data_IF_204415498561
#
_entry.id   IF_204415498561
#
_cell.length_a   1.000
_cell.length_b   1.000
_cell.length_c   1.000
_cell.angle_alpha   90.00
_cell.angle_beta   90.00
_cell.angle_gamma   90.00
#
_symmetry.space_group_name_H-M   'P 1'
#
loop_
_entity.id
_entity.type
_entity.pdbx_description
1 polymer ?
#
# COMPACT_ATOMS: atom_id res chain seq x y z
N UNK A 1 -9.38 -11.99 -26.44
CA UNK A 1 -8.22 -11.59 -27.02
C UNK A 1 -7.81 -10.70 -26.73
N UNK A 2 -6.21 -10.00 -26.17
CA UNK A 2 -5.87 -9.27 -25.92
C UNK A 2 -5.07 -8.46 -27.21
N UNK A 3 -5.99 -7.12 -27.84
CA UNK A 3 -5.45 -6.00 -28.28
C UNK A 3 -4.33 -5.48 -27.83
N UNK A 4 -3.13 -5.13 -28.51
CA UNK A 4 -2.27 -4.75 -28.09
C UNK A 4 -2.47 -3.69 -28.54
N UNK A 5 -3.05 -2.39 -28.00
CA UNK A 5 -3.27 -1.33 -28.08
C UNK A 5 -2.60 -0.38 -28.36
N UNK A 6 -0.99 -0.64 -29.34
CA UNK A 6 0.15 0.14 -29.51
C UNK A 6 0.91 0.39 -28.28
N UNK A 7 2.07 0.70 -29.06
CA UNK A 7 3.36 1.19 -27.65
C UNK A 7 2.54 2.64 -26.54
N UNK A 8 1.39 1.85 -26.24
CA UNK A 8 0.91 3.31 -25.00
C UNK A 8 1.83 3.70 -24.20
N UNK A 9 2.29 5.31 -23.83
CA UNK A 9 3.52 5.48 -22.47
C UNK A 9 3.19 4.62 -21.47
N UNK A 10 3.08 4.07 -20.77
CA UNK A 10 2.47 2.72 -19.59
C UNK A 10 2.86 4.60 -18.63
N UNK A 11 1.46 5.22 -18.31
CA UNK A 11 1.29 5.88 -17.16
C UNK A 11 1.31 5.16 -16.21
N UNK A 12 1.94 5.71 -15.13
CA UNK A 12 2.04 5.34 -13.56
C UNK A 12 0.64 5.75 -13.11
N UNK A 13 0.11 4.62 -12.40
CA UNK A 13 -1.34 4.90 -11.95
C UNK A 13 -2.39 3.35 -11.64
N UNK A 14 -3.58 3.80 -11.25
CA UNK A 14 -4.48 2.45 -11.36
C UNK A 14 -4.16 1.72 -10.11
N UNK A 15 -3.07 2.91 -9.33
CA UNK A 15 -3.18 2.04 -7.81
C UNK A 15 -4.36 2.14 -6.52
N UNK A 16 -4.15 0.67 -5.92
CA UNK A 16 -5.02 0.75 -5.22
C UNK A 16 -4.31 0.76 -3.31
N UNK A 17 -5.22 1.40 -2.54
CA UNK A 17 -4.72 1.80 -1.90
C UNK A 17 -5.83 1.51 -0.46
N UNK A 18 -6.08 0.47 0.38
CA UNK A 18 -7.17 -0.27 0.76
C UNK A 18 -6.56 -0.55 2.04
N UNK A 19 -7.47 -0.14 3.58
CA UNK A 19 -7.19 -1.16 4.77
C UNK A 19 -5.82 -1.20 4.86
N UNK A 20 -5.07 0.26 4.66
CA UNK A 20 -3.91 0.14 5.24
C UNK A 20 -3.34 0.85 6.89
N UNK A 21 -2.01 0.63 7.18
CA UNK A 21 -2.12 1.48 8.22
C UNK A 21 -0.50 1.99 8.16
N UNK A 22 -0.79 3.65 8.08
CA UNK A 22 0.31 4.05 7.62
C UNK A 22 0.96 5.28 9.02
N UNK A 23 2.58 5.31 8.54
CA UNK A 23 2.61 6.21 10.09
C UNK A 23 3.86 7.18 9.30
N UNK A 24 4.13 8.30 9.58
CA UNK A 24 5.12 8.88 9.55
C UNK A 24 5.80 9.02 10.36
N UNK A 25 7.34 8.44 9.64
CA UNK A 25 8.79 8.42 9.94
C UNK A 25 9.62 9.38 9.59
N UNK A 26 9.58 10.10 11.30
CA UNK A 26 10.58 11.01 11.20
C UNK A 26 11.92 11.27 11.18
N UNK A 27 12.22 9.61 10.63
CA UNK A 27 13.73 9.68 10.23
C UNK A 27 14.00 9.49 8.83
N UNK A 28 12.51 9.67 8.29
CA UNK A 28 13.19 9.65 6.45
C UNK A 28 13.91 10.74 6.02
N UNK A 29 14.93 10.75 5.33
CA UNK A 29 15.34 12.16 4.41
C UNK A 29 14.39 12.23 3.25
N UNK A 30 14.20 13.48 3.22
CA UNK A 30 13.75 13.41 1.61
C UNK A 30 14.02 13.42 0.89
N UNK A 31 13.44 12.01 -0.13
CA UNK A 31 13.79 12.11 -1.52
C UNK A 31 14.25 13.08 -2.74
N UNK A 32 15.65 13.01 -2.46
CA UNK A 32 16.22 14.40 -3.28
C UNK A 32 16.83 13.93 -5.02
N UNK A 33 15.35 13.54 -6.49
CA UNK A 33 15.63 13.35 -7.14
C UNK A 33 16.49 14.41 -8.06
N UNK A 34 17.05 14.09 -9.13
CA UNK A 34 18.22 14.88 -9.64
C UNK A 34 17.68 16.18 -10.50
N UNK A 35 16.70 16.56 -10.60
CA UNK A 35 15.73 17.43 -11.15
C UNK A 35 14.66 18.27 -10.43
N UNK A 36 14.60 17.93 -8.95
CA UNK A 36 13.24 18.85 -8.37
C UNK A 36 14.39 19.98 -7.32
N UNK A 37 13.73 20.90 -7.36
CA UNK A 37 14.37 22.23 -6.76
C UNK A 37 13.71 22.21 -5.16
N UNK A 38 12.06 21.19 -5.17
CA UNK A 38 11.69 20.83 -3.73
C UNK A 38 11.40 20.03 -3.73
N UNK A 39 11.39 19.41 -2.48
CA UNK A 39 11.73 17.72 -2.19
C UNK A 39 10.30 17.57 -1.01
N UNK A 40 9.34 16.89 -1.78
CA UNK A 40 8.32 16.47 -1.11
C UNK A 40 8.32 15.05 -1.12
N UNK A 41 7.95 14.81 0.43
CA UNK A 41 7.77 13.16 0.89
C UNK A 41 6.61 12.50 0.86
N UNK A 42 5.99 11.35 0.68
CA UNK A 42 5.37 10.50 1.17
C UNK A 42 3.81 11.21 -0.14
N UNK A 43 2.65 11.49 1.07
CA UNK A 43 1.40 11.94 0.55
C UNK A 43 1.42 12.97 -0.03
N UNK A 44 1.88 14.21 0.50
CA UNK A 44 2.57 15.64 -0.07
C UNK A 44 3.12 15.71 -1.48
N UNK A 45 3.62 15.29 -1.57
CA UNK A 45 4.38 14.72 -3.13
C UNK A 45 3.02 14.39 -3.99
N UNK A 46 2.48 13.22 -3.61
CA UNK A 46 0.96 12.88 -4.29
C UNK A 46 -0.08 13.95 -4.43
N UNK A 47 -0.47 14.74 -3.68
CA UNK A 47 -1.37 15.40 -3.52
C UNK A 47 -1.17 17.14 -4.09
N UNK A 48 -0.20 17.27 -4.21
CA UNK A 48 0.73 18.53 -5.06
C UNK A 48 0.71 18.16 -6.66
N UNK A 49 0.44 16.86 -7.24
CA UNK A 49 0.43 16.53 -8.19
C UNK A 49 -0.19 16.67 -8.63
N UNK A 50 -0.14 17.06 -9.98
CA UNK A 50 -1.41 17.74 -11.01
C UNK A 50 -1.73 16.48 -11.61
N UNK A 51 -3.26 16.43 -11.01
CA UNK A 51 -3.76 15.11 -11.62
C UNK A 51 -4.74 15.60 -13.05
N UNK A 52 -3.89 16.42 -14.01
CA UNK A 52 -4.20 16.69 -14.77
C UNK A 52 -3.36 16.35 -15.91
N UNK A 53 -3.92 15.49 -16.95
CA UNK A 53 -2.58 15.71 -17.73
C UNK A 53 -1.94 16.42 -18.52
N UNK A 54 -2.54 17.81 -18.83
CA UNK A 54 -1.60 18.45 -19.10
C UNK A 54 -0.05 18.63 -18.74
N UNK A 55 0.35 18.24 -17.53
CA UNK A 55 1.58 18.42 -17.21
C UNK A 55 2.78 17.34 -17.48
N UNK A 56 1.87 16.27 -18.36
CA UNK A 56 2.76 15.17 -18.76
C UNK A 56 3.10 15.47 -20.08
N UNK A 57 2.38 16.12 -20.64
CA UNK A 57 2.38 16.20 -22.20
C UNK A 57 2.95 17.64 -23.11
N UNK A 58 3.60 18.58 -22.39
CA UNK A 58 4.04 20.12 -22.97
C UNK A 58 5.13 19.61 -23.79
N UNK A 59 4.29 18.82 -25.25
CA UNK A 59 5.39 19.03 -26.74
C UNK A 59 5.51 17.45 -26.97
N UNK A 60 5.09 17.67 -28.38
CA UNK A 60 5.10 16.56 -29.35
C UNK A 60 4.82 15.27 -29.02
N UNK A 61 3.72 14.79 -28.40
CA UNK A 61 3.10 13.60 -27.71
C UNK A 61 1.56 13.63 -28.46
N UNK A 62 0.65 12.59 -29.15
CA UNK A 62 -0.42 12.94 -29.10
C UNK A 62 -1.52 12.86 -28.19
N UNK A 63 -2.24 13.77 -28.36
CA UNK A 63 -3.39 14.56 -27.72
C UNK A 63 -4.31 13.83 -26.98
N UNK A 64 -4.76 13.01 -27.82
CA UNK A 64 -5.30 11.54 -26.98
C UNK A 64 -4.68 10.74 -25.80
N UNK A 65 -3.71 11.38 -25.23
CA UNK A 65 -3.62 11.09 -23.81
C UNK A 65 -3.89 12.14 -23.13
N UNK A 66 -3.86 13.69 -23.30
CA UNK A 66 -3.89 14.81 -22.57
C UNK A 66 -5.05 14.41 -21.61
N UNK A 67 -5.95 13.56 -22.15
CA UNK A 67 -7.46 14.06 -21.09
C UNK A 67 -7.76 13.04 -20.49
N UNK A 68 -6.36 12.02 -20.17
CA UNK A 68 -6.71 10.52 -19.53
C UNK A 68 -6.10 10.97 -18.00
N UNK A 69 -6.90 10.90 -16.64
CA UNK A 69 -6.41 10.84 -15.46
C UNK A 69 -6.02 9.81 -15.17
N UNK A 70 -4.93 10.14 -14.25
CA UNK A 70 -4.17 8.75 -13.39
C UNK A 70 -5.40 8.37 -12.41
N UNK A 71 -5.62 7.38 -12.62
CA UNK A 71 -7.01 6.71 -11.73
C UNK A 71 -5.70 6.26 -9.99
N UNK A 72 -6.38 6.49 -8.95
CA UNK A 72 -6.37 6.36 -7.89
C UNK A 72 -6.70 5.75 -6.91
N UNK A 73 -7.24 5.10 -6.34
CA UNK A 73 -8.49 4.39 -5.41
C UNK A 73 -7.74 4.41 -4.16
N UNK A 74 -8.10 5.12 -3.41
CA UNK A 74 -7.46 5.09 -1.85
C UNK A 74 -8.77 5.45 -0.92
N UNK A 75 -8.69 4.46 0.09
CA UNK A 75 -9.62 4.91 1.04
C UNK A 75 -9.43 3.55 2.44
N UNK A 76 -10.23 3.57 3.51
CA UNK A 76 -10.15 3.46 4.58
C UNK A 76 -8.87 3.28 5.33
N UNK A 77 -8.18 3.76 5.25
CA UNK A 77 -6.96 4.20 5.47
C UNK A 77 -6.56 4.39 6.95
N UNK A 78 -5.48 3.87 8.06
CA UNK A 78 -5.32 4.62 9.37
C UNK A 78 -4.15 5.54 9.42
N UNK A 79 -3.96 6.19 9.85
CA UNK A 79 -3.31 7.17 9.73
C UNK A 79 -2.57 7.70 11.02
N UNK A 80 -1.01 7.36 11.39
CA UNK A 80 -0.38 7.35 12.62
C UNK A 80 0.65 8.85 12.64
N UNK A 81 1.24 9.52 13.59
CA UNK A 81 2.18 10.10 13.90
C UNK A 81 2.38 11.27 12.83
N UNK A 82 1.27 11.96 12.48
CA UNK A 82 1.25 12.98 11.68
C UNK A 82 1.39 12.79 10.10
N UNK A 83 1.38 11.37 9.57
CA UNK A 83 0.66 10.73 8.29
C UNK A 83 -0.53 11.40 8.28
N UNK A 84 -0.81 11.63 6.73
CA UNK A 84 -1.87 12.55 6.32
C UNK A 84 -2.71 12.07 5.67
N UNK A 85 -3.81 11.72 5.24
CA UNK A 85 -4.34 11.18 4.00
C UNK A 85 -4.63 12.02 2.77
N UNK A 86 -4.70 10.97 1.67
CA UNK A 86 -4.54 11.86 0.54
C UNK A 86 -6.32 12.54 0.77
N UNK A 87 -6.11 14.18 0.21
CA UNK A 87 -7.11 14.92 0.25
C UNK A 87 -8.09 14.91 -0.47
N UNK A 88 -8.49 13.46 -1.51
CA UNK A 88 -9.81 12.44 -1.34
C UNK A 88 -9.96 11.52 -1.44
N UNK A 89 -9.20 10.82 -0.53
CA UNK A 89 -9.43 9.91 0.56
C UNK A 89 -10.61 9.72 0.97
N UNK A 90 -11.92 8.76 1.15
CA UNK A 90 -12.64 8.48 1.70
C UNK A 90 -12.46 7.55 2.86
N UNK A 91 -13.15 7.99 3.79
CA UNK A 91 -13.26 6.70 5.19
C UNK A 91 -12.10 6.80 5.92
N UNK A 92 -11.06 7.39 5.95
CA UNK A 92 -9.38 7.65 6.37
C UNK A 92 -10.19 7.64 7.73
N UNK A 93 -8.63 7.13 8.85
CA UNK A 93 -9.31 7.92 10.34
C UNK A 93 -7.65 8.59 10.77
N UNK A 94 -7.55 8.97 11.26
CA UNK A 94 -6.05 10.03 11.83
C UNK A 94 -6.13 10.60 12.89
N UNK A 95 -4.92 9.35 13.41
CA UNK A 95 -4.38 8.95 14.82
C UNK A 95 -3.26 10.30 15.04
N UNK A 96 -3.01 11.64 15.10
CA UNK A 96 -1.78 12.32 14.69
C UNK A 96 -0.82 12.44 16.22
N UNK A 97 -1.45 12.24 16.92
CA UNK A 97 -0.83 12.16 18.44
C UNK A 97 -0.17 10.91 19.10
N UNK A 98 -0.70 9.78 18.18
CA UNK A 98 -0.21 8.43 18.31
C UNK A 98 0.95 8.20 17.36
N UNK A 99 2.05 7.40 18.36
CA UNK A 99 3.00 7.15 17.19
C UNK A 99 3.09 5.61 17.43
N UNK A 100 2.89 4.64 16.84
CA UNK A 100 3.03 3.37 16.56
C UNK A 100 4.99 2.99 16.81
N UNK A 101 4.84 1.70 17.69
CA UNK A 101 5.87 1.28 17.66
C UNK A 101 6.59 -0.30 16.70
N UNK A 102 7.28 0.32 16.21
CA UNK A 102 7.11 -1.00 15.02
C UNK A 102 8.59 -1.29 15.17
N UNK A 103 8.95 -2.23 14.94
CA UNK A 103 10.00 -3.10 15.01
C UNK A 103 9.97 -4.56 14.30
N UNK A 104 10.89 -5.23 13.44
CA UNK A 104 11.14 -6.68 12.93
C UNK A 104 12.42 -6.64 13.56
N UNK A 105 12.40 -8.37 14.02
CA UNK A 105 13.19 -8.89 14.81
C UNK A 105 13.38 -10.41 14.38
N UNK A 106 14.72 -11.16 13.90
CA UNK A 106 14.67 -12.25 13.62
C UNK A 106 15.16 -12.75 15.05
N UNK A 107 14.21 -14.32 15.26
CA UNK A 107 14.53 -15.35 16.37
C UNK A 107 14.70 -16.48 15.61
N UNK A 108 16.54 -17.07 15.46
CA UNK A 108 15.88 -18.18 14.51
C UNK A 108 16.01 -18.16 13.30
N UNK A 109 14.61 -19.00 12.16
CA UNK A 109 14.29 -19.08 11.24
C UNK A 109 13.27 -18.43 10.98
N UNK A 110 12.68 -17.52 11.67
CA UNK A 110 11.36 -16.99 11.65
C UNK A 110 11.89 -15.13 12.24
N UNK A 111 10.84 -14.22 11.55
CA UNK A 111 10.91 -13.19 11.27
C UNK A 111 9.26 -13.10 12.15
N UNK A 112 10.05 -12.07 13.30
CA UNK A 112 8.68 -11.25 13.33
C UNK A 112 8.47 -9.84 13.39
N UNK A 113 7.24 -9.76 13.51
CA UNK A 113 7.14 -7.71 13.64
C UNK A 113 6.74 -7.53 15.28
N UNK A 114 7.58 -6.71 15.86
CA UNK A 114 6.61 -6.46 17.38
C UNK A 114 5.97 -4.78 16.71
N UNK A 115 4.68 -4.44 17.09
CA UNK A 115 3.87 -3.69 16.78
C UNK A 115 3.24 -3.06 18.11
N UNK A 116 3.86 -2.28 18.69
CA UNK A 116 2.72 -1.33 19.66
C UNK A 116 1.73 -0.55 18.85
N UNK A 117 0.59 -0.73 19.70
CA UNK A 117 -1.10 -0.16 18.71
C UNK A 117 -1.83 0.06 19.56
N UNK A 118 -2.93 1.27 19.28
CA UNK A 118 -3.92 1.92 20.29
C UNK A 118 -5.20 1.39 19.56
N UNK A 119 -6.16 1.73 19.83
CA UNK A 119 -7.73 0.94 19.83
C UNK A 119 -8.18 2.15 18.02
N UNK A 120 -7.52 2.69 17.59
CA UNK A 120 -8.19 3.19 16.47
C UNK A 120 -8.08 2.38 15.37
N UNK A 121 -7.29 1.40 15.64
CA UNK A 121 -7.80 0.25 14.13
C UNK A 121 -9.11 -0.23 14.01
N UNK A 122 -9.96 -0.02 15.63
CA UNK A 122 -11.24 -0.69 15.82
C UNK A 122 -12.43 0.15 15.20
N UNK A 123 -11.64 1.81 15.68
CA UNK A 123 -12.80 2.79 15.30
C UNK A 123 -12.80 3.18 13.24
N UNK A 124 -11.74 2.67 12.58
CA UNK A 124 -12.41 2.64 11.27
C UNK A 124 -13.54 1.90 10.66
N UNK A 125 -13.85 2.71 9.46
CA UNK A 125 -14.77 1.65 8.78
C UNK A 125 -13.82 1.12 7.58
N UNK A 126 -13.67 -0.11 6.98
CA UNK A 126 -13.00 -1.08 6.46
C UNK A 126 -14.19 -2.13 5.57
N UNK A 127 -13.84 -2.24 4.73
CA UNK A 127 -14.27 -3.75 3.79
C UNK A 127 -13.90 -4.93 3.33
N UNK A 128 -13.88 -5.57 3.00
CA UNK A 128 -13.64 -6.52 2.71
C UNK A 128 -13.52 -6.61 1.18
N UNK A 129 -11.95 -6.69 0.51
CA UNK A 129 -11.28 -6.21 -0.62
C UNK A 129 -11.55 -7.79 -1.69
N UNK A 130 -12.98 -7.37 -2.26
CA UNK A 130 -13.38 -8.23 -3.45
C UNK A 130 -13.17 -7.50 -4.98
N UNK A 131 -13.11 -8.35 -5.92
CA UNK A 131 -13.37 -8.28 -7.50
C UNK A 131 -13.93 -6.90 -7.10
N UNK A 132 -15.53 -6.32 -6.87
CA UNK A 132 -15.76 -5.66 -6.99
C UNK A 132 -15.40 -4.08 -6.48
N UNK A 133 -14.97 -4.34 -5.31
CA UNK A 133 -14.36 -3.08 -4.57
C UNK A 133 -12.77 -2.73 -5.36
N UNK A 134 -12.18 -3.78 -6.16
CA UNK A 134 -10.99 -3.40 -6.69
C UNK A 134 -11.67 -2.58 -8.05
N UNK A 135 -12.54 -2.70 -8.47
CA UNK A 135 -13.11 -2.67 -9.90
C UNK A 135 -12.26 -3.66 -10.95
N UNK A 136 -12.23 -2.35 -12.42
CA UNK A 136 -11.39 -2.85 -13.25
C UNK A 136 -10.39 -2.13 -13.18
N UNK A 137 -9.35 -2.55 -14.17
CA UNK A 137 -8.10 -2.26 -14.96
C UNK A 137 -8.71 -0.91 -15.47
N UNK A 138 -7.48 0.00 -15.16
CA UNK A 138 -7.67 1.55 -15.58
C UNK A 138 -7.30 1.27 -17.81
N UNK A 139 -6.35 0.39 -18.38
CA UNK A 139 -6.19 0.55 -19.35
C UNK A 139 -6.93 -0.89 -20.02
N UNK A 140 -7.10 -2.20 -19.28
CA UNK A 140 -7.74 -3.34 -19.92
C UNK A 140 -9.38 -3.47 -19.90
N UNK A 141 -9.75 -2.03 -19.15
CA UNK A 141 -11.18 -2.39 -18.68
C UNK A 141 -11.77 -3.49 -17.45
N UNK A 142 -10.71 -4.54 -17.85
CA UNK A 142 -11.38 -5.94 -17.40
C UNK A 142 -10.79 -5.77 -15.81
N UNK A 143 -12.26 -6.71 -15.22
CA UNK A 143 -12.08 -7.04 -13.51
C UNK A 143 -10.44 -7.58 -12.84
N UNK A 144 -10.67 -7.36 -11.57
CA UNK A 144 -9.66 -7.94 -10.68
C UNK A 144 -9.96 -9.83 -10.90
N UNK A 145 -9.32 -10.90 -11.55
CA UNK A 145 -10.08 -11.95 -10.93
C UNK A 145 -8.83 -12.68 -10.76
N UNK A 146 -9.42 -14.20 -10.04
CA UNK A 146 -8.25 -14.98 -10.19
C UNK A 146 -7.83 -15.92 -11.43
N UNK A 147 -6.76 -16.89 -11.37
CA UNK A 147 -6.12 -17.17 -12.56
C UNK A 147 -7.66 -18.07 -13.36
N UNK A 148 -8.51 -18.45 -12.44
CA UNK A 148 -9.52 -19.48 -12.81
C UNK A 148 -10.59 -18.54 -12.98
N UNK A 149 -10.65 -17.47 -13.40
CA UNK A 149 -11.91 -16.00 -13.47
C UNK A 149 -12.56 -16.28 -12.28
N UNK A 150 -12.48 -17.08 -11.20
CA UNK A 150 -13.25 -16.70 -10.09
C UNK A 150 -13.04 -14.92 -9.67
N UNK A 151 -14.06 -14.42 -8.81
CA UNK A 151 -13.77 -13.38 -8.29
C UNK A 151 -12.65 -13.52 -7.22
N UNK A 152 -11.83 -12.65 -7.02
CA UNK A 152 -10.74 -11.89 -6.18
C UNK A 152 -11.93 -11.53 -4.48
N UNK A 153 -11.26 -12.33 -3.45
CA UNK A 153 -11.60 -12.30 -2.05
C UNK A 153 -10.54 -12.17 -1.37
N UNK A 154 -9.99 -11.24 -0.73
CA UNK A 154 -8.86 -10.86 0.38
C UNK A 154 -9.48 -11.30 1.88
N UNK A 155 -9.84 -12.39 1.82
CA UNK A 155 -10.71 -12.94 3.02
C UNK A 155 -10.13 -13.88 4.56
N UNK A 156 -8.67 -13.44 4.02
CA UNK A 156 -7.28 -13.91 5.12
C UNK A 156 -6.53 -13.19 5.14
N UNK A 157 -6.47 -12.85 5.87
CA UNK A 157 -4.54 -12.17 6.37
C UNK A 157 -3.38 -12.78 6.06
N UNK A 158 -2.51 -12.05 5.84
CA UNK A 158 -0.70 -12.37 6.01
C UNK A 158 -0.74 -13.87 7.13
N UNK A 159 -1.68 -14.41 8.38
CA UNK A 159 -1.32 -15.94 8.84
C UNK A 159 -1.87 -16.66 8.79
N UNK A 160 -3.07 -16.11 7.13
CA UNK A 160 -4.18 -17.06 7.23
C UNK A 160 -5.71 -17.04 8.15
N UNK A 161 -5.22 -15.59 8.59
CA UNK A 161 -6.68 -15.67 9.77
C UNK A 161 -7.60 -14.97 8.69
N UNK A 162 -8.53 -16.20 9.09
CA UNK A 162 -10.22 -15.23 8.66
C UNK A 162 -10.88 -13.76 8.80
N UNK A 163 -10.39 -12.84 7.73
CA UNK A 163 -10.83 -12.19 7.98
C UNK A 163 -12.48 -11.26 8.34
N UNK A 164 -12.82 -10.29 9.10
CA UNK A 164 -14.47 -10.64 9.26
C UNK A 164 -14.90 -10.15 7.61
N UNK A 165 -16.04 -10.08 7.56
CA UNK A 165 -16.93 -10.44 6.29
C UNK A 165 -17.31 -8.83 6.12
N UNK A 166 -17.84 -7.95 6.98
CA UNK A 166 -18.55 -6.88 7.07
C UNK A 166 -17.23 -5.64 7.12
N UNK A 167 -16.56 -5.87 8.47
CA UNK A 167 -14.91 -5.19 8.64
C UNK A 167 -14.20 -5.65 9.44
N UNK A 168 -13.30 -5.86 8.29
CA UNK A 168 -11.82 -6.18 8.44
C UNK A 168 -11.20 -5.81 9.27
N UNK A 169 -10.43 -6.26 9.96
CA UNK A 169 -9.07 -5.56 10.66
C UNK A 169 -8.45 -4.65 10.01
N UNK A 170 -8.30 -2.95 10.18
CA UNK A 170 -6.88 -2.45 8.85
C UNK A 170 -5.99 -3.02 9.37
N UNK A 171 -4.78 -3.11 8.10
CA UNK A 171 -3.73 -3.56 7.97
C UNK A 171 -3.73 -5.12 7.54
N UNK A 172 -2.65 -5.63 7.93
CA UNK A 172 -2.17 -7.07 7.41
C UNK A 172 -2.20 -8.16 8.25
N UNK A 173 -2.96 -7.62 9.53
CA UNK A 173 -3.33 -8.62 10.66
C UNK A 173 -4.62 -8.84 10.88
N UNK A 174 -5.31 -9.47 11.18
CA UNK A 174 -6.76 -9.83 11.74
C UNK A 174 -6.62 -9.66 13.52
N UNK A 175 -6.28 -10.07 13.85
CA UNK A 175 -6.21 -10.83 15.02
C UNK A 175 -5.15 -9.09 15.96
N UNK A 176 -4.96 -7.95 16.30
CA UNK A 176 -4.96 -7.30 16.68
C UNK A 176 -5.34 -7.00 17.86
N UNK A 177 -4.44 -6.77 19.05
CA UNK A 177 -5.02 -6.10 20.18
C UNK A 177 -4.10 -4.56 20.41
N UNK A 178 -5.05 -4.02 21.22
CA UNK A 178 -4.10 -2.62 21.64
C UNK A 178 -2.85 -3.18 22.85
N UNK A 179 -1.85 -2.19 22.00
CA UNK A 179 -0.57 -2.43 22.98
C UNK A 179 0.52 -3.42 22.34
N UNK A 180 1.13 -4.41 23.11
CA UNK A 180 2.15 -4.92 22.48
C UNK A 180 1.62 -6.00 21.09
N UNK A 181 2.20 -5.82 20.47
CA UNK A 181 1.22 -7.37 19.43
C UNK A 181 2.85 -8.09 18.83
N UNK A 182 3.37 -9.16 19.01
CA UNK A 182 4.19 -9.87 18.69
C UNK A 182 4.22 -11.04 17.63
N UNK A 183 3.85 -10.59 16.51
CA UNK A 183 3.55 -11.84 15.18
C UNK A 183 4.35 -12.22 14.20
N UNK A 184 4.48 -13.63 14.10
CA UNK A 184 5.41 -14.37 13.47
C UNK A 184 5.06 -13.62 11.80
N UNK A 185 6.24 -13.22 10.86
CA UNK A 185 5.42 -12.85 9.63
C UNK A 185 6.52 -13.47 8.82
N UNK A 186 7.18 -14.16 8.79
CA UNK A 186 7.98 -15.32 7.95
C UNK A 186 9.03 -16.07 8.32
N UNK A 187 8.73 -17.59 8.07
CA UNK A 187 9.99 -18.49 8.39
C UNK A 187 10.99 -18.54 6.99
N UNK A 188 12.04 -18.72 7.65
CA UNK A 188 13.29 -19.24 6.29
C UNK A 188 13.18 -20.77 6.18
N UNK A 189 12.96 -20.92 5.15
CA UNK A 189 13.54 -22.55 4.87
C UNK A 189 14.50 -22.94 4.51
N UNK A 190 15.71 -23.17 5.01
CA UNK A 190 16.85 -23.51 4.78
C UNK A 190 17.56 -23.59 3.54
N UNK A 191 16.76 -24.44 2.73
CA UNK A 191 17.11 -25.25 1.59
C UNK A 191 16.96 -24.46 0.42
N UNK A 192 15.94 -23.52 0.37
CA UNK A 192 16.36 -22.01 -1.02
C UNK A 192 16.88 -20.86 -0.71
N UNK A 193 17.53 -21.01 0.16
CA UNK A 193 18.31 -19.51 0.66
C UNK A 193 19.84 -19.74 0.72
N UNK A 194 20.17 -20.70 0.48
CA UNK A 194 21.71 -20.95 0.38
C UNK A 194 22.05 -20.85 -0.82
N UNK A 195 21.40 -20.45 -2.03
CA UNK A 195 21.91 -20.22 -3.39
C UNK A 195 21.38 -18.34 -3.87
N UNK A 196 20.77 -18.29 -2.88
CA UNK A 196 20.63 -16.52 -3.45
C UNK A 196 21.06 -15.51 -2.61
N UNK A 197 21.21 -15.62 -1.35
CA UNK A 197 22.41 -14.32 -0.42
C UNK A 197 23.19 -14.96 0.29
N UNK A 198 24.67 -14.84 -0.26
CA UNK A 198 26.31 -14.58 0.55
C UNK A 198 26.00 -13.63 1.37
N UNK A 199 26.05 -14.09 2.54
CA UNK A 199 25.86 -13.57 4.02
C UNK A 199 25.57 -11.17 4.51
N UNK A 200 24.15 -12.15 4.80
CA UNK A 200 23.67 -10.93 5.46
C UNK A 200 23.88 -10.72 6.88
N UNK A 201 25.03 -11.04 7.71
CA UNK A 201 25.35 -11.20 8.74
C UNK A 201 25.79 -10.25 9.40
N UNK A 202 25.74 -8.96 9.16
CA UNK A 202 26.69 -7.93 9.34
C UNK A 202 26.96 -6.45 9.10
N UNK A 203 25.01 -6.15 8.93
CA UNK A 203 24.89 -4.69 8.99
C UNK A 203 23.54 -4.44 9.53
N UNK A 204 24.41 -3.92 11.25
CA UNK A 204 22.94 -3.16 12.06
C UNK A 204 22.67 -2.35 11.17
N UNK A 205 21.22 -1.75 10.96
CA UNK A 205 20.27 -0.76 10.62
C UNK A 205 20.25 0.19 12.07
#
# INVERSE_FOLDING_TARGET
STSVKGLMTILTGDDRYFNNILTFNNNLKPYRGPSYDKVHTGLDAYNEHPLSTDYWYKGNRPDDYANHKLPVYIRSNLYYNKALPFNREKFSLENRAYSPKISIEREGEALYINLEIDNSYKEINTELITTDVMGTAFQSEEAFENNDSSPVSIDVDINDQKRDNINPTVGPFERLKKGGNRIKIFTFNHWKMKKLIPDFTSKKF
#
